data_IF_449582301660
#
_entry.id   IF_449582301660
#
_cell.length_a   1.000
_cell.length_b   1.000
_cell.length_c   1.000
_cell.angle_alpha   90.00
_cell.angle_beta   90.00
_cell.angle_gamma   90.00
#
_symmetry.space_group_name_H-M   'P 1'
#
loop_
_entity.id
_entity.type
_entity.pdbx_description
1 polymer ?
#
# COMPACT_ATOMS: atom_id res chain seq x y z
N UNK A 1 17.16 63.57 -36.68
CA UNK A 1 17.25 62.80 -35.20
C UNK A 1 15.32 62.63 -34.83
N UNK A 2 15.09 61.49 -35.31
CA UNK A 2 14.11 60.67 -34.77
C UNK A 2 13.98 59.70 -33.61
N UNK A 3 13.45 60.25 -32.91
CA UNK A 3 13.48 59.42 -31.47
C UNK A 3 12.45 58.13 -31.52
N UNK A 4 12.90 56.75 -31.29
CA UNK A 4 13.20 55.28 -31.73
C UNK A 4 12.12 54.98 -30.46
N UNK A 5 10.88 54.81 -30.77
CA UNK A 5 9.92 54.35 -29.61
C UNK A 5 9.69 52.87 -29.85
N UNK A 6 11.00 52.34 -29.21
CA UNK A 6 10.85 50.81 -28.98
C UNK A 6 11.10 50.26 -27.96
N UNK A 7 10.16 49.36 -27.20
CA UNK A 7 10.15 48.60 -25.76
C UNK A 7 9.13 49.09 -24.89
N UNK A 8 7.78 49.26 -25.52
CA UNK A 8 6.84 48.75 -25.35
C UNK A 8 6.37 48.57 -24.09
N UNK A 9 5.59 48.92 -23.19
CA UNK A 9 4.85 48.66 -22.07
C UNK A 9 3.55 47.93 -23.30
N UNK A 10 3.75 46.69 -22.83
CA UNK A 10 2.87 45.56 -23.04
C UNK A 10 2.21 44.79 -22.24
N UNK A 11 0.96 44.83 -21.31
CA UNK A 11 0.49 43.64 -20.72
C UNK A 11 0.91 42.78 -19.20
N UNK A 12 0.91 43.40 -18.00
CA UNK A 12 -0.28 44.06 -17.33
C UNK A 12 -1.18 42.73 -17.63
N UNK A 13 -0.87 41.58 -18.04
CA UNK A 13 -2.03 40.26 -18.22
C UNK A 13 -1.98 39.80 -16.76
N UNK A 14 -2.17 39.72 -15.88
CA UNK A 14 -2.64 38.79 -14.76
C UNK A 14 -3.90 38.01 -15.16
N UNK A 15 -3.42 37.09 -15.96
CA UNK A 15 -3.81 35.86 -16.42
C UNK A 15 -3.66 35.00 -15.69
N UNK A 16 -4.18 34.43 -14.84
CA UNK A 16 -4.39 33.11 -14.21
C UNK A 16 -3.77 31.74 -15.32
N UNK A 17 -3.05 31.64 -15.64
CA UNK A 17 -2.16 30.64 -16.43
C UNK A 17 -2.61 29.41 -15.72
N UNK A 18 -3.34 28.68 -15.16
CA UNK A 18 -2.87 27.38 -14.81
C UNK A 18 -2.68 26.33 -16.44
N UNK A 19 -1.65 26.34 -16.72
CA UNK A 19 -0.75 25.45 -17.07
C UNK A 19 -0.05 24.87 -15.74
N UNK A 20 -0.43 23.93 -15.12
CA UNK A 20 -0.02 23.00 -14.52
C UNK A 20 -0.08 22.00 -15.72
N UNK A 21 1.93 21.63 -16.10
CA UNK A 21 1.58 20.60 -16.59
C UNK A 21 1.58 19.51 -15.23
N UNK A 22 0.93 18.72 -15.16
CA UNK A 22 0.83 17.65 -14.00
C UNK A 22 1.45 16.72 -15.00
N UNK A 23 3.37 16.53 -14.67
CA UNK A 23 3.25 15.26 -14.37
C UNK A 23 3.40 15.15 -12.63
N UNK A 24 2.94 14.13 -12.48
CA UNK A 24 2.63 13.63 -10.45
C UNK A 24 1.47 14.28 -10.19
N UNK A 25 0.10 13.41 -10.98
CA UNK A 25 -0.94 13.71 -9.68
C UNK A 25 -0.28 13.29 -8.57
N UNK A 26 0.31 13.48 -7.52
CA UNK A 26 -0.22 13.48 -5.97
C UNK A 26 -0.13 14.44 -5.41
N UNK A 27 -1.42 15.16 -5.60
CA UNK A 27 -1.10 16.51 -4.41
C UNK A 27 -3.26 16.25 -4.67
N UNK A 28 -3.56 15.55 -4.47
CA UNK A 28 -5.32 14.92 -3.74
C UNK A 28 -5.34 14.88 -2.08
N UNK A 29 -4.41 15.29 -1.09
CA UNK A 29 -4.49 15.53 0.15
C UNK A 29 -5.34 17.16 0.59
N UNK A 30 -6.54 16.65 0.51
CA UNK A 30 -7.94 17.37 1.13
C UNK A 30 -7.26 18.14 2.22
N UNK A 31 -8.29 19.69 1.82
CA UNK A 31 -7.97 20.48 3.56
C UNK A 31 -9.53 20.34 3.72
N UNK A 32 -8.32 19.08 4.84
CA UNK A 32 -9.28 18.80 6.10
C UNK A 32 -8.62 19.01 6.94
N UNK A 33 -9.17 20.69 8.06
CA UNK A 33 -9.14 21.63 8.69
C UNK A 33 -9.22 20.82 10.12
N UNK A 34 -8.79 19.60 10.07
CA UNK A 34 -8.62 19.10 11.78
C UNK A 34 -7.42 18.85 11.57
N UNK A 35 -6.26 19.68 11.85
CA UNK A 35 -4.75 19.78 12.80
C UNK A 35 -4.60 18.28 13.18
N UNK A 36 -4.50 17.06 12.99
CA UNK A 36 -4.28 16.43 13.19
C UNK A 36 -2.56 16.16 14.07
N UNK A 37 -2.63 15.11 15.44
CA UNK A 37 -1.03 15.20 15.59
C UNK A 37 -0.28 14.29 14.87
N UNK A 38 -1.34 13.32 14.63
CA UNK A 38 -0.58 12.41 13.49
C UNK A 38 0.32 12.78 12.05
N UNK A 39 1.23 12.47 11.70
CA UNK A 39 2.16 13.22 11.39
C UNK A 39 3.25 14.06 11.66
N UNK A 40 3.11 13.81 12.97
CA UNK A 40 4.43 14.71 13.43
C UNK A 40 5.27 13.99 14.25
N UNK A 41 6.76 14.34 14.73
CA UNK A 41 8.09 13.72 14.59
C UNK A 41 7.89 13.28 16.62
N UNK A 42 7.80 12.02 16.74
CA UNK A 42 7.36 11.21 17.97
C UNK A 42 8.67 11.99 19.07
N UNK A 43 8.16 12.05 19.93
CA UNK A 43 8.73 12.98 21.14
C UNK A 43 9.30 11.78 21.67
N UNK A 44 9.33 10.71 21.81
CA UNK A 44 10.24 9.50 22.17
C UNK A 44 11.17 8.87 21.51
N UNK A 45 12.06 8.35 21.04
CA UNK A 45 12.85 7.25 20.70
C UNK A 45 11.75 6.55 20.31
N UNK A 46 11.65 5.62 19.04
CA UNK A 46 10.50 4.35 18.62
C UNK A 46 10.68 3.42 19.52
N UNK A 47 12.17 3.20 19.78
CA UNK A 47 12.02 1.94 20.90
C UNK A 47 12.59 1.74 22.32
N UNK A 48 11.97 3.23 22.30
CA UNK A 48 11.46 3.47 23.91
C UNK A 48 9.50 3.50 24.10
N UNK A 49 8.94 3.14 22.70
CA UNK A 49 7.38 3.02 22.82
C UNK A 49 6.86 1.60 22.09
N UNK A 50 5.74 1.44 22.13
CA UNK A 50 5.06 0.42 21.09
C UNK A 50 4.02 1.05 20.04
N UNK A 51 4.39 0.30 19.08
CA UNK A 51 3.29 0.86 17.62
C UNK A 51 1.90 0.16 17.80
N UNK A 52 0.88 0.58 18.37
CA UNK A 52 -0.46 0.27 18.23
C UNK A 52 -1.00 0.46 16.83
N UNK A 53 -1.81 -0.74 16.10
CA UNK A 53 -2.63 -0.36 14.87
C UNK A 53 -3.99 -0.70 15.31
N UNK A 54 -4.72 0.80 14.45
CA UNK A 54 -6.22 0.99 14.47
C UNK A 54 -6.43 0.48 13.12
N UNK A 55 -7.45 -0.33 12.94
CA UNK A 55 -8.39 -0.55 12.32
C UNK A 55 -9.59 -0.17 12.02
N UNK A 56 -10.08 0.55 10.84
CA UNK A 56 -11.81 0.96 10.84
C UNK A 56 -12.26 -0.40 10.94
N UNK A 57 -13.84 -0.36 11.64
CA UNK A 57 -14.69 -1.14 12.40
C UNK A 57 -15.50 -1.59 10.38
N UNK A 58 -15.30 -3.38 10.53
CA UNK A 58 -15.89 -4.26 9.58
C UNK A 58 -17.01 -3.74 9.30
N UNK A 59 -18.12 -2.81 10.09
CA UNK A 59 -19.64 -2.52 9.76
C UNK A 59 -19.29 -1.42 8.64
N UNK A 60 -18.60 -0.62 8.94
CA UNK A 60 -18.34 1.07 8.33
C UNK A 60 -17.60 0.54 6.66
N UNK A 61 -16.36 -0.68 6.64
CA UNK A 61 -16.01 -0.91 5.53
C UNK A 61 -16.86 -1.60 4.69
N UNK A 62 -17.75 -2.45 5.17
CA UNK A 62 -19.34 -3.32 4.64
C UNK A 62 -19.99 -1.49 4.02
N UNK A 63 -20.13 -0.87 4.54
CA UNK A 63 -21.45 -0.28 4.51
C UNK A 63 -21.20 0.67 2.88
N UNK A 64 -19.18 1.00 3.29
CA UNK A 64 -18.74 1.75 2.28
C UNK A 64 -18.95 0.65 0.67
N UNK A 65 -18.42 -0.49 0.92
CA UNK A 65 -18.75 -1.27 -0.15
C UNK A 65 -20.26 -1.14 -0.77
N UNK A 66 -21.10 -1.36 -0.11
CA UNK A 66 -22.45 -1.22 -0.54
C UNK A 66 -22.70 0.03 -1.08
N UNK A 67 -22.65 0.92 -0.54
CA UNK A 67 -22.61 2.61 -0.87
C UNK A 67 -21.76 3.13 -2.36
N UNK A 68 -20.69 2.44 -2.40
CA UNK A 68 -19.90 2.37 -3.77
C UNK A 68 -20.44 1.85 -4.75
N UNK A 69 -20.70 0.91 -4.73
CA UNK A 69 -21.99 -0.24 -5.67
C UNK A 69 -23.32 0.52 -5.60
N UNK A 70 -23.77 0.88 -4.87
CA UNK A 70 -25.30 1.64 -5.45
C UNK A 70 -25.06 2.80 -5.96
N UNK A 71 -24.03 3.79 -5.83
CA UNK A 71 -23.66 4.72 -7.02
C UNK A 71 -23.11 4.32 -8.39
N UNK A 72 -22.56 3.16 -8.32
CA UNK A 72 -22.30 2.81 -9.52
C UNK A 72 -23.20 2.21 -10.26
N UNK A 73 -24.75 1.61 -9.83
CA UNK A 73 -25.70 1.78 -10.25
C UNK A 73 -26.54 2.30 -10.56
N UNK A 74 -26.47 3.28 -9.80
CA UNK A 74 -27.04 5.24 -10.15
C UNK A 74 -26.62 5.69 -11.59
N UNK A 75 -24.81 5.67 -11.69
CA UNK A 75 -24.36 6.16 -12.81
C UNK A 75 -23.65 7.22 -11.82
N UNK A 76 -23.49 7.38 -10.82
CA UNK A 76 -22.92 8.25 -9.88
C UNK A 76 -21.63 8.24 -10.27
N UNK A 77 -21.10 7.18 -10.08
CA UNK A 77 -19.26 6.72 -10.62
C UNK A 77 -19.22 5.69 -11.70
N UNK A 78 -18.14 5.86 -12.67
CA UNK A 78 -18.39 4.83 -13.43
C UNK A 78 -17.23 3.88 -13.40
N UNK A 79 -17.41 2.75 -13.64
CA UNK A 79 -16.91 1.70 -13.37
C UNK A 79 -15.57 1.40 -13.37
N UNK A 80 -15.00 2.56 -14.12
CA UNK A 80 -13.62 2.53 -13.86
C UNK A 80 -12.90 3.76 -13.07
N UNK A 81 -13.39 4.28 -12.20
CA UNK A 81 -13.37 4.71 -11.59
C UNK A 81 -13.53 3.96 -9.88
N UNK A 82 -14.30 3.10 -10.13
CA UNK A 82 -14.57 2.44 -8.83
C UNK A 82 -13.48 2.12 -7.36
N UNK A 83 -12.09 1.98 -8.34
CA UNK A 83 -11.56 0.79 -7.57
C UNK A 83 -10.64 2.51 -7.39
N UNK A 84 -10.43 3.70 -7.63
CA UNK A 84 -10.18 4.76 -6.98
C UNK A 84 -10.96 5.49 -5.90
N UNK A 85 -12.21 5.34 -5.94
CA UNK A 85 -13.19 5.80 -5.33
C UNK A 85 -13.04 4.91 -3.68
N UNK A 86 -12.99 3.89 -4.03
CA UNK A 86 -13.18 2.62 -3.13
C UNK A 86 -11.51 2.65 -2.06
N UNK A 87 -10.08 3.08 -3.09
CA UNK A 87 -9.43 3.32 -2.33
C UNK A 87 -9.27 4.76 -1.28
N UNK A 88 -9.48 5.65 -2.04
CA UNK A 88 -9.51 7.36 -1.42
C UNK A 88 -11.02 7.07 -0.36
N UNK A 89 -12.01 6.68 -0.04
CA UNK A 89 -12.84 6.67 0.86
C UNK A 89 -12.35 5.34 1.94
N UNK A 90 -11.94 4.78 1.63
CA UNK A 90 -11.12 3.59 2.55
C UNK A 90 -10.08 4.53 3.61
N UNK A 91 -9.55 4.96 2.77
CA UNK A 91 -8.42 5.90 3.12
C UNK A 91 -8.54 6.97 4.64
N UNK A 92 -10.60 7.38 3.90
CA UNK A 92 -11.06 8.46 4.36
C UNK A 92 -11.53 7.79 5.78
N UNK A 93 -11.85 6.53 5.90
CA UNK A 93 -12.45 6.02 6.98
C UNK A 93 -11.37 6.15 8.17
N UNK A 94 -10.25 5.38 7.79
CA UNK A 94 -9.26 5.06 8.51
C UNK A 94 -8.72 6.04 9.11
N UNK A 95 -8.52 7.32 8.31
CA UNK A 95 -8.07 8.58 8.95
C UNK A 95 -9.12 9.45 10.03
N UNK A 96 -10.31 8.65 9.70
CA UNK A 96 -11.30 9.22 10.69
C UNK A 96 -11.06 8.47 11.38
N UNK A 97 -11.14 7.35 11.70
CA UNK A 97 -10.69 5.99 13.12
C UNK A 97 -9.47 6.19 13.78
N UNK A 98 -8.48 7.15 12.95
CA UNK A 98 -7.67 7.31 14.12
C UNK A 98 -7.42 8.84 14.09
N UNK A 99 -8.75 9.63 14.04
CA UNK A 99 -8.74 10.62 14.95
C UNK A 99 -9.58 10.36 16.10
N UNK A 100 -10.68 9.79 15.47
CA UNK A 100 -11.45 9.20 16.93
C UNK A 100 -10.24 8.67 18.12
N UNK A 101 -9.21 7.81 17.51
CA UNK A 101 -8.63 6.70 18.42
C UNK A 101 -7.88 8.18 19.43
N UNK A 102 -7.44 9.09 18.53
CA UNK A 102 -6.13 9.92 19.60
C UNK A 102 -7.61 10.41 20.25
N UNK A 103 -8.18 11.18 19.70
CA UNK A 103 -9.18 12.07 20.59
C UNK A 103 -10.11 11.20 21.64
N UNK A 104 -9.98 10.07 22.10
CA UNK A 104 -10.68 9.31 23.02
C UNK A 104 -9.46 8.90 24.11
N UNK A 105 -8.39 9.13 23.92
CA UNK A 105 -7.19 8.89 24.44
C UNK A 105 -5.75 10.57 24.44
N UNK A 106 -6.85 11.44 24.29
CA UNK A 106 -5.82 12.64 24.67
C UNK A 106 -5.76 13.44 25.95
N UNK A 107 -7.04 12.69 26.78
CA UNK A 107 -6.82 13.08 28.34
C UNK A 107 -6.91 11.41 28.75
N UNK A 108 -6.14 10.71 28.20
CA UNK A 108 -5.62 9.21 29.37
C UNK A 108 -4.73 9.62 29.82
N UNK A 109 -4.35 9.24 31.27
CA UNK A 109 -3.23 9.19 32.00
C UNK A 109 -2.35 7.93 32.35
N UNK A 110 -2.63 7.19 31.59
CA UNK A 110 -2.03 5.83 31.48
C UNK A 110 -1.54 5.30 30.66
N UNK A 111 -1.82 6.09 29.19
CA UNK A 111 -1.44 6.10 27.93
C UNK A 111 -1.25 7.25 27.14
N UNK A 112 0.23 7.63 26.40
CA UNK A 112 0.23 8.69 25.96
C UNK A 112 0.51 8.18 24.56
N UNK A 113 -0.19 9.28 23.49
CA UNK A 113 0.30 8.71 22.22
C UNK A 113 1.17 10.00 21.72
N UNK A 114 2.44 9.44 21.60
CA UNK A 114 3.92 10.78 21.00
C UNK A 114 4.03 10.46 19.64
N UNK A 115 3.04 10.05 18.84
CA UNK A 115 2.92 10.18 17.54
C UNK A 115 2.11 9.17 16.89
N UNK A 116 1.60 9.48 15.79
CA UNK A 116 0.78 8.25 14.73
C UNK A 116 0.92 8.73 13.18
N UNK A 117 0.60 7.71 12.55
CA UNK A 117 0.26 8.33 10.54
C UNK A 117 -1.18 7.55 10.60
N UNK A 118 -1.75 8.53 10.03
CA UNK A 118 -3.08 8.52 10.07
C UNK A 118 -3.68 8.11 9.11
N UNK A 119 -3.03 7.72 7.87
CA UNK A 119 -3.19 6.80 6.85
C UNK A 119 -2.60 5.70 7.09
N UNK A 120 -1.90 5.43 7.87
CA UNK A 120 -2.06 3.31 8.10
C UNK A 120 -2.87 3.33 9.52
N UNK A 121 -3.07 3.97 10.05
CA UNK A 121 -4.02 3.69 11.55
C UNK A 121 -2.78 3.72 12.42
N UNK A 122 -1.66 3.80 12.32
CA UNK A 122 -0.32 3.38 13.18
C UNK A 122 0.24 4.72 14.28
N UNK A 123 0.14 4.11 16.05
CA UNK A 123 0.23 5.05 16.55
C UNK A 123 1.56 4.19 17.38
N UNK A 124 2.47 5.43 17.66
CA UNK A 124 3.17 5.58 18.63
C UNK A 124 2.93 5.76 20.14
N UNK A 125 2.61 4.57 20.88
CA UNK A 125 2.44 4.91 22.27
C UNK A 125 3.14 4.86 23.27
N UNK A 126 3.09 5.42 24.75
CA UNK A 126 3.73 4.78 25.58
C UNK A 126 3.09 4.79 26.96
N UNK A 127 3.11 4.49 27.83
CA UNK A 127 2.08 4.17 29.13
C UNK A 127 2.72 2.92 29.80
N UNK A 128 1.41 2.49 30.53
CA UNK A 128 1.09 1.47 31.87
C UNK A 128 1.00 0.10 30.08
N UNK A 129 2.32 -0.81 30.41
CA UNK A 129 1.51 -2.50 29.74
C UNK A 129 0.28 -2.74 30.14
N UNK A 130 -0.47 -2.72 31.44
CA UNK A 130 -1.74 -2.96 31.72
C UNK A 130 -2.88 -2.52 30.52
N UNK A 131 -2.89 -0.83 30.88
CA UNK A 131 -3.57 -0.23 29.87
C UNK A 131 -3.68 -0.83 28.44
N UNK A 132 -2.02 -0.89 27.71
CA UNK A 132 -2.15 -1.58 26.56
C UNK A 132 -2.83 -2.34 26.42
N UNK A 133 -2.77 -3.81 26.65
CA UNK A 133 -3.04 -4.79 27.03
C UNK A 133 -4.65 -4.80 27.30
N UNK A 134 -5.37 -3.81 27.72
CA UNK A 134 -6.98 -3.38 27.96
C UNK A 134 -7.30 -3.41 26.39
N UNK A 135 -6.74 -2.32 25.84
CA UNK A 135 -7.02 -2.02 24.68
C UNK A 135 -7.27 -2.90 23.28
N UNK A 136 -6.25 -3.98 23.47
CA UNK A 136 -6.11 -5.06 22.71
C UNK A 136 -7.42 -5.68 23.00
N UNK A 137 -7.87 -5.58 24.41
CA UNK A 137 -9.05 -6.86 24.92
C UNK A 137 -10.56 -6.11 24.14
N UNK A 138 -10.36 -4.75 24.75
CA UNK A 138 -11.52 -4.00 23.90
C UNK A 138 -11.71 -3.89 22.68
N UNK A 139 -10.62 -4.23 22.04
CA UNK A 139 -10.47 -4.00 20.23
C UNK A 139 -10.84 -2.70 19.62
N UNK A 140 -10.14 -1.59 20.67
CA UNK A 140 -9.60 -0.15 20.41
C UNK A 140 -8.38 -0.13 19.28
N UNK A 141 -7.59 -1.36 19.72
CA UNK A 141 -6.79 -1.67 18.56
C UNK A 141 -6.31 -2.93 18.47
N UNK A 142 -5.92 -3.44 17.11
CA UNK A 142 -5.75 -4.62 16.87
C UNK A 142 -4.27 -5.30 16.65
N UNK A 143 -3.51 -4.95 17.18
CA UNK A 143 -1.97 -5.39 16.91
C UNK A 143 -1.17 -4.03 17.86
N UNK A 144 -0.18 -4.55 18.68
CA UNK A 144 0.96 -4.02 19.46
C UNK A 144 2.06 -4.95 18.82
N UNK A 145 3.06 -3.98 18.23
CA UNK A 145 4.25 -4.24 17.40
C UNK A 145 5.49 -3.86 18.17
N UNK A 146 6.74 -3.99 17.79
CA UNK A 146 7.62 -3.37 18.70
C UNK A 146 7.78 -1.51 17.71
N UNK A 147 8.01 -0.50 18.71
CA UNK A 147 8.30 0.76 18.45
C UNK A 147 8.72 1.01 17.16
N UNK A 148 9.98 0.19 17.18
CA UNK A 148 10.75 0.43 16.18
C UNK A 148 10.10 -0.07 14.56
N UNK A 149 8.91 -0.72 14.70
CA UNK A 149 8.21 -0.74 13.34
C UNK A 149 6.80 0.30 13.23
N UNK A 150 6.94 1.48 13.78
CA UNK A 150 6.37 2.27 13.67
C UNK A 150 7.37 3.33 12.28
N UNK A 151 8.70 3.37 12.56
CA UNK A 151 9.43 3.86 11.40
C UNK A 151 8.98 3.05 10.09
N UNK A 152 8.58 2.37 9.91
CA UNK A 152 8.12 1.31 8.72
C UNK A 152 6.68 2.01 8.37
N UNK A 153 5.57 2.44 9.05
CA UNK A 153 4.41 2.90 8.87
C UNK A 153 4.78 4.50 8.27
N UNK A 154 6.06 5.15 9.31
CA UNK A 154 6.12 6.33 8.17
C UNK A 154 6.69 7.03 6.78
N UNK A 155 6.31 5.32 6.25
CA UNK A 155 7.21 5.24 4.80
C UNK A 155 8.65 5.70 4.35
N UNK A 156 9.51 5.37 5.55
CA UNK A 156 11.02 5.81 5.52
C UNK A 156 11.57 4.93 4.70
N UNK A 157 11.76 5.22 3.24
CA UNK A 157 12.21 4.10 2.10
C UNK A 157 14.08 4.24 2.56
N UNK A 158 14.27 4.73 3.81
CA UNK A 158 15.65 4.51 4.44
C UNK A 158 16.25 3.34 4.59
N UNK A 159 15.31 1.82 4.32
CA UNK A 159 15.69 0.69 5.01
C UNK A 159 15.55 -0.51 3.75
N UNK A 160 15.52 -0.12 2.71
CA UNK A 160 16.05 -0.49 1.20
C UNK A 160 17.30 -0.81 1.55
N UNK A 161 18.17 -2.14 1.68
CA UNK A 161 19.54 -1.95 1.36
C UNK A 161 20.12 -1.73 0.46
N UNK A 162 20.32 -0.69 -0.20
CA UNK A 162 20.70 -0.06 -1.70
C UNK A 162 21.30 -1.42 -2.26
N UNK A 163 20.69 -2.07 -3.35
CA UNK A 163 21.55 -3.47 -4.05
C UNK A 163 23.04 -3.25 -3.48
N UNK A 164 23.44 -4.01 -3.26
CA UNK A 164 25.24 -3.75 -3.55
C UNK A 164 25.34 -4.11 -4.39
N UNK A 165 26.62 -3.20 -5.24
CA UNK A 165 27.08 -2.99 -6.54
C UNK A 165 27.57 -4.51 -7.30
N UNK A 166 26.68 -5.18 -7.81
CA UNK A 166 26.95 -6.21 -8.51
C UNK A 166 28.37 -6.23 -8.82
N UNK A 167 29.27 -7.38 -8.31
CA UNK A 167 30.95 -7.17 -8.79
C UNK A 167 31.24 -7.18 -10.58
N UNK A 168 31.49 -6.08 -10.56
CA UNK A 168 32.07 -5.97 -12.06
C UNK A 168 32.56 -6.91 -12.72
N UNK A 169 32.26 -8.09 -13.89
CA UNK A 169 32.71 -9.04 -14.34
C UNK A 169 33.89 -8.22 -14.82
N UNK A 170 35.11 -9.14 -13.85
CA UNK A 170 36.65 -8.65 -13.99
C UNK A 170 36.64 -9.61 -15.44
N UNK A 171 37.25 -8.23 -16.10
CA UNK A 171 37.35 -8.29 -17.48
C UNK A 171 38.41 -8.55 -18.49
N UNK A 172 39.59 -9.50 -17.37
CA UNK A 172 40.46 -10.48 -17.50
C UNK A 172 40.54 -11.66 -17.71
N UNK A 173 40.59 -12.60 -19.13
CA UNK A 173 41.39 -13.55 -19.30
C UNK A 173 40.70 -13.81 -20.58
N UNK A 174 41.04 -13.21 -21.91
CA UNK A 174 40.74 -14.21 -23.54
C UNK A 174 42.32 -14.56 -23.37
N UNK A 175 42.31 -16.04 -22.99
CA UNK A 175 44.12 -16.48 -23.56
C UNK A 175 43.87 -17.08 -24.75
N UNK A 176 44.30 -16.53 -25.87
CA UNK A 176 44.58 -16.69 -27.02
C UNK A 176 45.31 -18.48 -27.36
N UNK A 177 44.69 -18.95 -27.54
CA UNK A 177 45.36 -20.58 -27.64
C UNK A 177 44.61 -21.12 -28.93
N UNK A 178 45.87 -21.02 -29.78
CA UNK A 178 45.74 -21.11 -31.06
C UNK A 178 45.64 -22.62 -31.90
N UNK A 179 45.13 -22.92 -32.93
CA UNK A 179 45.33 -23.56 -33.79
C UNK A 179 45.98 -24.92 -33.70
N UNK A 180 45.40 -26.28 -33.91
CA UNK A 180 45.34 -27.20 -34.76
C UNK A 180 44.33 -28.07 -35.21
N UNK A 181 44.29 -28.56 -36.42
CA UNK A 181 43.61 -29.29 -37.66
C UNK A 181 43.43 -30.51 -37.19
N UNK A 182 42.82 -31.52 -37.30
CA UNK A 182 42.49 -33.28 -38.24
C UNK A 182 41.45 -33.32 -38.40
N UNK A 183 41.27 -33.64 -39.69
CA UNK A 183 39.77 -34.25 -40.42
C UNK A 183 39.68 -35.76 -40.09
N UNK A 184 38.58 -35.83 -39.63
CA UNK A 184 38.46 -37.02 -39.76
C UNK A 184 36.59 -37.24 -40.04
N UNK A 185 36.13 -37.81 -40.98
CA UNK A 185 35.31 -38.70 -41.20
C UNK A 185 34.42 -39.55 -40.53
N UNK A 186 32.86 -39.60 -41.32
CA UNK A 186 31.88 -40.13 -41.03
C UNK A 186 30.97 -39.91 -39.93
N UNK A 187 29.48 -39.87 -40.21
CA UNK A 187 28.66 -40.86 -41.03
C UNK A 187 27.74 -40.31 -41.24
N UNK A 188 26.51 -40.19 -42.02
CA UNK A 188 24.92 -39.97 -42.42
C UNK A 188 24.25 -41.27 -42.00
N UNK A 189 23.53 -40.96 -41.04
CA UNK A 189 22.32 -41.63 -40.61
C UNK A 189 21.76 -41.01 -40.57
N UNK A 190 20.21 -40.31 -40.85
CA UNK A 190 18.80 -40.18 -41.08
C UNK A 190 18.17 -41.67 -40.40
N UNK A 191 17.23 -41.33 -38.60
CA UNK A 191 16.37 -42.44 -38.51
C UNK A 191 15.74 -41.50 -37.26
N UNK A 192 14.65 -40.65 -37.78
CA UNK A 192 13.49 -41.39 -37.58
C UNK A 192 12.47 -41.18 -36.07
N UNK A 193 11.16 -40.77 -36.14
CA UNK A 193 10.30 -40.37 -35.62
C UNK A 193 9.75 -40.85 -34.23
N UNK A 194 9.85 -39.82 -33.58
CA UNK A 194 9.15 -40.06 -32.13
C UNK A 194 7.73 -39.47 -32.37
N UNK A 195 6.90 -39.76 -32.72
CA UNK A 195 5.36 -39.70 -32.55
C UNK A 195 5.32 -40.33 -30.91
N UNK A 196 4.59 -39.87 -29.74
CA UNK A 196 3.93 -40.37 -28.37
C UNK A 196 2.74 -38.86 -28.44
N UNK A 197 1.85 -40.04 -28.80
CA UNK A 197 0.49 -39.03 -28.57
C UNK A 197 0.21 -39.43 -27.03
N UNK A 198 -0.99 -38.76 -26.75
CA UNK A 198 -2.00 -39.10 -25.86
C UNK A 198 -1.76 -39.59 -24.62
N UNK A 199 -2.00 -39.17 -22.89
CA UNK A 199 -3.11 -39.53 -22.39
C UNK A 199 -3.66 -38.43 -21.85
N UNK A 200 -5.33 -38.47 -21.59
CA UNK A 200 -6.49 -37.33 -21.77
C UNK A 200 -6.60 -37.53 -19.42
N UNK A 201 -7.53 -36.59 -19.03
CA UNK A 201 -7.54 -36.63 -17.68
C UNK A 201 -8.46 -35.56 -17.29
N UNK A 202 -9.30 -35.09 -18.05
CA UNK A 202 -10.32 -34.21 -17.26
C UNK A 202 -11.45 -35.09 -16.36
N UNK A 203 -11.35 -34.46 -15.10
CA UNK A 203 -12.43 -34.97 -14.28
C UNK A 203 -12.70 -34.33 -13.50
N UNK A 204 -13.86 -33.12 -13.78
CA UNK A 204 -15.17 -32.27 -12.87
C UNK A 204 -16.23 -33.72 -12.76
N UNK A 205 -16.21 -33.53 -11.44
CA UNK A 205 -17.60 -34.34 -10.80
C UNK A 205 -17.57 -33.53 -9.63
N UNK A 206 -18.50 -33.16 -9.63
CA UNK A 206 -19.76 -32.12 -8.07
C UNK A 206 -19.97 -33.55 -7.64
N UNK A 207 -20.34 -33.67 -5.87
CA UNK A 207 -21.11 -34.06 -4.98
C UNK A 207 -20.44 -33.63 -3.77
N UNK A 208 -21.91 -32.59 -3.94
CA UNK A 208 -23.48 -32.87 -3.25
C UNK A 208 -23.36 -33.55 -2.01
N UNK A 209 -22.98 -33.46 -0.79
CA UNK A 209 -23.79 -34.31 0.51
C UNK A 209 -24.29 -32.96 1.59
N UNK A 210 -25.40 -32.40 1.23
CA UNK A 210 -26.30 -31.67 2.57
C UNK A 210 -26.64 -32.69 3.14
N UNK A 211 -26.35 -32.87 4.46
CA UNK A 211 -26.96 -33.49 5.74
C UNK A 211 -27.85 -32.59 6.79
N UNK A 212 -29.03 -32.57 6.20
CA UNK A 212 -30.22 -31.87 7.29
C UNK A 212 -30.03 -32.72 8.25
N UNK A 213 -29.63 -32.16 9.63
CA UNK A 213 -30.12 -32.78 10.96
C UNK A 213 -31.30 -31.95 11.48
N UNK A 214 -32.71 -32.24 11.29
CA UNK A 214 -33.44 -31.76 11.78
C UNK A 214 -33.92 -33.02 13.08
N UNK A 215 -34.59 -31.90 13.77
CA UNK A 215 -35.30 -32.77 15.52
C UNK A 215 -34.75 -32.44 16.75
N UNK A 216 -35.39 -31.20 16.72
CA UNK A 216 -36.45 -31.44 18.07
C UNK A 216 -36.23 -31.99 19.31
N UNK A 217 -36.06 -31.61 20.37
CA UNK A 217 -36.11 -32.03 21.73
C UNK A 217 -36.92 -30.70 22.43
N UNK A 218 -38.08 -31.37 22.71
CA UNK A 218 -38.98 -30.43 23.47
C UNK A 218 -38.99 -30.94 24.76
N UNK A 219 -38.65 -31.00 25.78
CA UNK A 219 -38.96 -31.75 27.20
C UNK A 219 -38.56 -31.32 28.73
#
# INVERSE_FOLDING_TARGET
MTPDPTRRRVLQLTGAGATASLAGCSSLVGDNDEELEVDEEPDIEPSEGVTALTHPPDEEMMELQEEVMAEVEAGEIDEAEVEQEMMARQQEIVMSTAVEFESAHADDDEITIEAGVGEEGAFLLSGSEERLIELLQEGEIDGLLAGEEYEIALGSDDGQPEPEPEPEPDEDEVEDGDEDADDDDGDDTDEDESESDDDSGGEDDSSDDGDSDAGDDEG
#
